data_IF_996085494554
#
_entry.id   IF_996085494554
#
_cell.length_a   1.000
_cell.length_b   1.000
_cell.length_c   1.000
_cell.angle_alpha   90.00
_cell.angle_beta   90.00
_cell.angle_gamma   90.00
#
_symmetry.space_group_name_H-M   'P 1'
#
loop_
_entity.id
_entity.type
_entity.pdbx_description
1 polymer ?
#
# COMPACT_ATOMS: atom_id res chain seq x y z
N UNK A 1 -6.47 2.09 -10.78
CA UNK A 1 -6.57 1.75 -11.97
C UNK A 1 -6.26 0.84 -12.70
N UNK A 2 -6.63 -0.10 -13.54
CA UNK A 2 -6.44 -1.44 -14.17
C UNK A 2 -5.34 -1.45 -14.66
N UNK A 3 -4.70 -0.17 -15.22
CA UNK A 3 -3.76 0.36 -16.20
C UNK A 3 -2.23 -0.47 -14.76
N UNK A 4 -2.80 -0.03 -13.64
CA UNK A 4 -1.77 -0.32 -12.27
C UNK A 4 -2.00 -1.68 -11.74
N UNK A 5 -2.64 -1.74 -11.78
CA UNK A 5 -3.54 -3.29 -10.79
C UNK A 5 -4.46 -4.07 -11.68
N UNK A 6 -3.89 -4.47 -12.75
CA UNK A 6 -5.05 -5.01 -13.81
C UNK A 6 -5.05 -6.86 -12.78
N UNK A 7 -4.12 -7.01 -11.94
CA UNK A 7 -3.99 -8.26 -11.66
C UNK A 7 -5.52 -8.76 -10.26
N UNK A 8 -6.66 -8.25 -10.35
CA UNK A 8 -7.70 -8.34 -9.32
C UNK A 8 -9.08 -8.69 -10.04
N UNK A 9 -9.84 -9.32 -9.16
CA UNK A 9 -10.94 -9.69 -9.31
C UNK A 9 -12.16 -9.21 -10.11
N UNK A 10 -12.28 -7.79 -10.05
CA UNK A 10 -13.17 -6.74 -10.07
C UNK A 10 -12.38 -5.50 -10.56
N UNK A 11 -11.94 -5.38 -11.84
CA UNK A 11 -11.51 -4.28 -11.74
C UNK A 11 -12.13 -2.94 -12.97
N UNK A 12 -12.08 -2.20 -12.43
CA UNK A 12 -12.67 -0.99 -12.69
C UNK A 12 -12.20 0.63 -13.34
N UNK A 13 -11.99 1.08 -14.34
CA UNK A 13 -11.61 2.08 -14.78
C UNK A 13 -11.56 3.62 -14.24
N UNK A 14 -10.51 4.33 -14.59
CA UNK A 14 -10.76 5.90 -14.11
C UNK A 14 -10.04 5.68 -12.88
N UNK A 15 -9.25 4.72 -11.91
CA UNK A 15 -8.68 4.45 -10.57
C UNK A 15 -7.52 5.41 -10.46
N UNK A 16 -7.29 5.30 -8.96
CA UNK A 16 -5.82 6.40 -8.94
C UNK A 16 -4.67 5.22 -9.65
N UNK A 17 -3.28 6.27 -9.78
CA UNK A 17 -1.91 5.62 -10.18
C UNK A 17 -1.39 4.90 -8.79
N UNK A 18 -0.81 4.39 -8.90
CA UNK A 18 0.23 3.85 -7.59
C UNK A 18 1.28 4.80 -6.67
N UNK A 19 1.84 5.82 -7.71
CA UNK A 19 2.42 6.73 -7.49
C UNK A 19 1.52 7.94 -6.45
N UNK A 20 -0.04 7.93 -6.62
CA UNK A 20 -0.52 8.90 -6.17
C UNK A 20 -1.57 8.16 -4.85
N UNK A 21 -1.57 6.83 -4.70
CA UNK A 21 -1.97 5.97 -3.64
C UNK A 21 -0.58 5.66 -2.61
N UNK A 22 1.11 5.92 -2.76
CA UNK A 22 1.89 5.89 -2.06
C UNK A 22 2.11 7.49 -1.36
N UNK A 23 1.45 8.48 -2.31
CA UNK A 23 1.55 10.09 -1.80
C UNK A 23 0.53 10.00 -0.71
N UNK A 24 -0.75 9.39 -0.93
CA UNK A 24 -1.44 9.55 0.35
C UNK A 24 -1.35 8.65 1.12
N UNK A 25 -0.70 7.59 1.16
CA UNK A 25 -0.60 6.52 2.62
C UNK A 25 0.71 7.29 3.55
N UNK A 26 1.73 8.16 2.00
CA UNK A 26 2.69 8.88 3.26
C UNK A 26 2.11 10.16 3.85
N UNK A 27 1.33 10.41 4.06
CA UNK A 27 0.50 11.59 4.63
C UNK A 27 -0.34 11.37 5.58
N UNK A 28 -0.61 9.84 5.90
CA UNK A 28 -1.28 8.98 7.13
C UNK A 28 -0.24 8.91 8.31
N UNK A 29 0.99 9.61 7.84
CA UNK A 29 2.02 8.64 9.05
C UNK A 29 1.65 8.99 11.10
N UNK A 30 0.61 10.46 10.67
CA UNK A 30 0.37 10.42 12.03
C UNK A 30 -1.13 9.97 12.64
N UNK A 31 -1.29 9.13 12.36
CA UNK A 31 -2.29 8.14 12.60
C UNK A 31 -1.96 7.14 13.85
N UNK A 32 -2.55 6.64 14.22
CA UNK A 32 -2.29 5.32 15.81
C UNK A 32 -3.13 4.13 14.35
N UNK A 33 -1.96 4.08 13.59
CA UNK A 33 -1.88 2.71 13.09
C UNK A 33 -1.54 1.14 13.92
N UNK A 34 -2.55 0.54 13.85
CA UNK A 34 -2.80 -0.90 14.95
C UNK A 34 -2.68 -2.13 13.87
N UNK A 35 -2.98 -1.54 12.55
CA UNK A 35 -3.22 -3.04 11.68
C UNK A 35 -3.32 -2.15 10.47
N UNK A 36 -2.98 -3.07 8.98
CA UNK A 36 -3.39 -2.83 8.03
C UNK A 36 -3.63 -4.22 7.39
N UNK A 37 -4.36 -4.28 6.46
CA UNK A 37 -4.15 -5.30 5.21
C UNK A 37 -3.78 -4.81 3.44
N UNK A 38 -3.36 -5.69 2.71
CA UNK A 38 -3.47 -5.73 1.46
C UNK A 38 -4.48 -6.85 0.54
N UNK A 39 -5.35 -6.26 -0.14
CA UNK A 39 -6.60 -7.76 -0.30
C UNK A 39 -6.36 -7.75 -2.03
N UNK A 40 -7.16 -7.94 -2.33
CA UNK A 40 -7.59 -8.29 -3.76
C UNK A 40 -6.71 -8.52 -4.79
N UNK A 41 -5.34 -9.06 -4.68
CA UNK A 41 -4.37 -9.49 -5.63
C UNK A 41 -4.42 -10.62 -6.25
N UNK A 42 -4.67 -10.45 -7.25
CA UNK A 42 -5.28 -11.93 -7.94
C UNK A 42 -4.02 -12.34 -8.82
N UNK A 43 -3.11 -13.07 -8.74
CA UNK A 43 -2.15 -13.61 -9.38
C UNK A 43 -2.35 -13.89 -11.23
N UNK A 44 -3.71 -14.87 -11.49
CA UNK A 44 -4.11 -15.17 -12.79
C UNK A 44 -4.55 -14.25 -13.77
N UNK A 45 -4.73 -12.61 -12.74
CA UNK A 45 -5.03 -11.48 -13.93
C UNK A 45 -4.29 -10.98 -13.96
N UNK A 46 -2.79 -10.98 -13.04
CA UNK A 46 -1.63 -9.64 -12.70
C UNK A 46 -0.97 -10.06 -14.60
N UNK A 47 -0.53 -8.72 -14.89
CA UNK A 47 0.57 -8.77 -15.85
C UNK A 47 2.14 -8.51 -15.80
N UNK A 48 3.17 -8.90 -16.20
CA UNK A 48 4.11 -8.88 -15.13
C UNK A 48 5.10 -8.28 -13.83
N UNK A 49 3.58 -9.62 -12.94
CA UNK A 49 3.46 -8.95 -11.74
C UNK A 49 3.38 -7.19 -10.76
N UNK A 50 2.75 -6.59 -11.80
CA UNK A 50 2.74 -5.23 -11.61
C UNK A 50 1.97 -4.73 -10.24
N UNK A 51 0.51 -5.77 -10.05
CA UNK A 51 -0.90 -5.68 -9.26
C UNK A 51 0.28 -6.26 -7.94
N UNK A 52 0.64 -7.54 -8.01
CA UNK A 52 1.78 -7.75 -6.37
C UNK A 52 2.62 -7.03 -6.47
N UNK A 53 3.67 -6.22 -7.26
CA UNK A 53 4.85 -5.39 -6.73
C UNK A 53 3.65 -3.86 -6.30
N UNK A 54 3.04 -3.15 -6.98
CA UNK A 54 2.54 -2.52 -6.12
C UNK A 54 1.95 -2.46 -4.80
N UNK A 55 0.94 -3.94 -4.57
CA UNK A 55 0.36 -4.26 -3.24
C UNK A 55 2.17 -4.18 -2.08
N UNK A 56 2.71 -5.04 -2.40
CA UNK A 56 4.01 -5.33 -1.82
C UNK A 56 4.90 -3.65 -1.60
N UNK A 57 4.54 -2.67 -2.28
CA UNK A 57 5.19 -1.61 -2.00
C UNK A 57 4.25 -1.07 -1.48
N UNK A 58 3.00 -0.93 -0.98
CA UNK A 58 1.78 -0.70 -0.33
C UNK A 58 2.29 -0.77 1.21
N UNK A 59 2.39 -1.91 1.63
CA UNK A 59 2.80 -3.08 2.24
C UNK A 59 3.92 -2.70 3.01
N UNK A 60 4.72 -2.07 2.21
CA UNK A 60 6.45 -1.73 2.70
C UNK A 60 6.34 -0.86 3.00
N UNK A 61 5.47 0.70 2.54
CA UNK A 61 5.49 1.94 3.37
C UNK A 61 4.67 1.62 4.16
N UNK A 62 3.84 0.93 4.35
CA UNK A 62 2.85 0.91 5.72
C UNK A 62 3.78 0.80 6.82
N UNK A 63 4.76 -0.31 6.54
CA UNK A 63 5.81 -0.81 7.56
C UNK A 63 6.76 0.64 7.99
N UNK A 64 7.25 0.99 6.75
CA UNK A 64 7.87 2.01 7.45
C UNK A 64 7.30 3.51 7.74
N UNK A 65 5.94 3.53 7.65
CA UNK A 65 5.55 4.32 8.67
C UNK A 65 5.22 4.11 9.92
N UNK A 66 4.82 2.64 9.99
CA UNK A 66 4.72 2.25 11.85
C UNK A 66 6.02 1.82 12.66
N UNK A 67 7.31 1.71 11.49
CA UNK A 67 8.49 1.75 12.48
C UNK A 67 8.85 3.25 12.81
N UNK A 68 8.89 4.31 11.80
CA UNK A 68 9.16 5.61 12.08
C UNK A 68 8.54 6.18 13.56
N UNK A 69 7.07 5.94 13.34
CA UNK A 69 6.75 5.81 14.84
C UNK A 69 6.82 5.43 15.98
N UNK A 70 7.33 4.57 16.12
CA UNK A 70 8.05 3.29 17.01
C UNK A 70 9.05 4.04 17.02
N UNK A 71 10.40 4.47 16.58
CA UNK A 71 11.19 5.69 16.61
C UNK A 71 11.22 6.58 17.29
N UNK A 72 9.65 7.41 17.17
CA UNK A 72 9.83 8.62 17.83
C UNK A 72 9.29 8.74 18.93
N UNK A 73 8.88 7.46 19.46
CA UNK A 73 8.06 6.92 20.70
C UNK A 73 9.16 7.40 21.95
N UNK A 74 8.97 8.24 22.79
CA UNK A 74 9.96 8.17 23.34
C UNK A 74 10.67 7.01 24.27
N UNK A 75 11.95 6.65 24.35
CA UNK A 75 12.80 5.99 25.21
C UNK A 75 11.99 5.85 26.57
N UNK A 76 11.49 4.88 27.21
CA UNK A 76 10.95 4.24 28.33
C UNK A 76 12.34 5.05 29.28
N UNK A 77 11.65 5.92 30.32
CA UNK A 77 12.57 6.25 31.33
C UNK A 77 12.06 5.05 32.21
#
# INVERSE_FOLDING_TARGET
>A
DPAFAPGTGTPVAGGPSSAKMLSVLAKLGKLNMVGADVVEVAPAYDHADITAIAGASIAMHYLGLVAAKGARAPAAR
#
